data_IF_365397321568
#
_entry.id   IF_365397321568
#
_cell.length_a   1.000
_cell.length_b   1.000
_cell.length_c   1.000
_cell.angle_alpha   90.00
_cell.angle_beta   90.00
_cell.angle_gamma   90.00
#
_symmetry.space_group_name_H-M   'P 1'
#
loop_
_entity.id
_entity.type
_entity.pdbx_description
1 polymer ?
#
# COMPACT_ATOMS: atom_id res chain seq x y z
N UNK A 1 20.91 0.35 -6.70
CA UNK A 1 20.10 0.35 -5.16
C UNK A 1 19.64 -0.86 -4.41
N UNK A 2 19.50 -1.08 -3.53
CA UNK A 2 19.05 -2.42 -2.70
C UNK A 2 17.37 -2.07 -2.55
N UNK A 3 16.84 -2.91 -2.95
CA UNK A 3 15.22 -2.70 -2.66
C UNK A 3 15.04 -3.39 -1.42
N UNK A 4 14.29 -2.88 -0.65
CA UNK A 4 14.03 -3.38 0.82
C UNK A 4 12.79 -3.44 1.40
N UNK A 5 12.03 -4.60 1.39
CA UNK A 5 10.50 -4.61 1.31
C UNK A 5 10.72 -5.31 3.07
N UNK A 6 11.50 -5.09 3.77
CA UNK A 6 11.34 -5.02 5.09
C UNK A 6 12.34 -4.14 6.08
N UNK A 7 11.55 -3.11 7.14
CA UNK A 7 12.57 -2.51 7.89
C UNK A 7 12.24 -2.10 8.94
N UNK A 8 12.68 -2.58 10.06
CA UNK A 8 12.42 -2.36 11.24
C UNK A 8 12.93 -0.87 12.17
N UNK A 9 12.10 0.25 12.54
CA UNK A 9 12.25 1.09 12.70
C UNK A 9 11.63 1.06 14.10
N UNK A 10 12.22 2.66 14.73
CA UNK A 10 12.17 2.95 16.43
C UNK A 10 11.27 4.35 15.98
N UNK A 11 9.67 4.05 16.11
CA UNK A 11 8.86 5.02 16.47
C UNK A 11 8.93 5.64 17.81
N UNK A 12 9.03 7.00 18.22
CA UNK A 12 9.08 7.66 19.47
C UNK A 12 8.15 8.84 19.38
N UNK A 13 6.81 8.77 20.12
CA UNK A 13 5.78 9.79 20.02
C UNK A 13 6.94 11.16 21.16
N UNK A 14 6.19 12.10 21.00
CA UNK A 14 6.76 13.47 21.80
C UNK A 14 5.99 13.36 23.30
N UNK A 15 6.98 13.71 24.43
CA UNK A 15 6.86 13.76 26.17
C UNK A 15 5.89 15.17 25.49
N UNK A 16 4.87 14.81 27.07
CA UNK A 16 4.41 16.22 27.16
C UNK A 16 5.20 17.39 27.94
N UNK A 17 4.59 18.53 27.50
CA UNK A 17 5.32 19.52 28.91
C UNK A 17 5.21 19.71 30.03
N UNK A 18 6.03 19.70 31.16
CA UNK A 18 5.58 19.78 32.55
C UNK A 18 4.95 21.52 33.03
N UNK A 19 3.78 21.21 33.51
CA UNK A 19 3.28 22.54 34.09
C UNK A 19 3.83 23.33 34.77
N UNK A 20 3.78 24.73 35.03
CA UNK A 20 4.72 25.14 35.92
C UNK A 20 4.27 26.06 37.01
N UNK A 21 5.32 26.15 37.98
CA UNK A 21 4.69 26.89 39.21
C UNK A 21 4.82 28.00 39.66
N UNK A 22 4.41 28.89 39.36
CA UNK A 22 4.86 30.11 39.47
C UNK A 22 3.60 31.16 39.79
N UNK A 23 4.62 32.17 40.55
CA UNK A 23 3.23 33.42 41.35
C UNK A 23 3.82 34.44 40.61
N UNK A 24 2.64 35.79 40.24
CA UNK A 24 2.88 36.81 40.14
C UNK A 24 3.78 37.44 41.24
N UNK A 25 4.81 38.53 40.65
CA UNK A 25 5.84 39.70 41.81
C UNK A 25 5.66 40.82 41.16
N UNK A 26 4.71 41.44 41.95
CA UNK A 26 5.04 43.12 41.30
C UNK A 26 5.14 43.72 42.62
N UNK A 27 5.49 44.89 42.25
CA UNK A 27 6.79 45.42 43.21
C UNK A 27 5.76 46.29 44.26
N UNK A 28 4.09 46.49 44.26
CA UNK A 28 3.55 46.87 45.36
C UNK A 28 2.14 45.57 45.60
N UNK A 29 2.57 44.32 45.25
CA UNK A 29 1.93 43.26 45.36
C UNK A 29 2.42 42.50 46.51
N UNK A 30 2.11 41.75 47.96
CA UNK A 30 3.10 41.02 48.27
C UNK A 30 2.58 39.80 48.33
N UNK A 31 1.34 39.58 48.15
CA UNK A 31 1.14 37.97 47.69
C UNK A 31 0.53 38.43 46.18
N UNK A 32 1.16 37.78 45.14
CA UNK A 32 0.56 37.43 43.93
C UNK A 32 0.04 36.56 43.32
N UNK A 33 -1.27 36.53 43.07
CA UNK A 33 -1.86 35.21 42.66
C UNK A 33 -0.89 33.90 41.94
N UNK A 34 -1.36 32.72 41.91
CA UNK A 34 -0.62 31.66 41.10
C UNK A 34 -0.98 32.43 39.73
N UNK A 35 0.11 31.90 38.81
CA UNK A 35 0.12 32.57 37.26
C UNK A 35 1.67 31.41 36.09
N UNK A 36 1.29 30.02 37.17
CA UNK A 36 1.92 29.03 36.11
C UNK A 36 1.11 28.70 35.35
N UNK A 37 1.43 28.64 33.78
CA UNK A 37 0.85 27.67 33.05
C UNK A 37 1.03 26.90 32.77
N UNK A 38 0.24 26.17 31.97
CA UNK A 38 0.27 24.36 31.51
C UNK A 38 1.33 24.13 30.50
N UNK A 39 1.83 22.61 30.52
CA UNK A 39 2.50 22.15 29.41
C UNK A 39 1.96 22.27 28.26
N UNK A 40 2.53 21.92 26.85
CA UNK A 40 1.89 21.31 25.85
C UNK A 40 1.93 19.69 25.77
N UNK A 41 1.07 19.91 24.14
CA UNK A 41 0.93 18.47 24.28
C UNK A 41 2.26 17.52 23.54
N UNK A 42 3.05 16.44 23.72
CA UNK A 42 3.69 15.87 22.72
C UNK A 42 3.13 15.59 21.60
N UNK A 43 4.37 15.55 20.48
CA UNK A 43 3.95 15.60 19.26
C UNK A 43 3.22 14.26 19.03
N UNK A 44 2.53 13.98 17.95
CA UNK A 44 2.35 12.20 17.83
C UNK A 44 3.37 11.55 16.52
N UNK A 45 3.00 10.44 16.07
CA UNK A 45 3.75 9.56 14.97
C UNK A 45 2.63 9.19 14.36
N UNK A 46 2.56 9.76 12.50
CA UNK A 46 1.53 9.18 12.22
C UNK A 46 2.67 8.51 11.17
N UNK A 47 1.33 7.67 10.48
CA UNK A 47 2.23 6.86 9.13
C UNK A 47 0.83 7.25 8.43
N UNK A 48 1.48 7.72 6.99
CA UNK A 48 0.79 7.94 5.73
C UNK A 48 1.46 7.14 4.49
N UNK A 49 0.02 6.45 3.77
CA UNK A 49 -0.04 5.87 2.56
C UNK A 49 0.42 6.62 1.34
N UNK A 50 1.89 6.52 0.15
CA UNK A 50 2.27 7.63 -0.54
C UNK A 50 2.07 6.42 -1.92
N UNK A 51 1.29 6.88 -3.15
CA UNK A 51 1.52 6.13 -4.20
C UNK A 51 3.45 6.48 -5.04
N UNK A 52 3.89 7.49 -4.99
CA UNK A 52 5.33 7.66 -5.24
C UNK A 52 6.19 6.94 -5.11
N UNK A 53 6.05 5.92 -3.60
CA UNK A 53 7.07 4.94 -3.50
C UNK A 53 7.11 3.80 -3.11
N UNK A 54 7.85 3.09 -3.70
CA UNK A 54 7.84 1.67 -4.17
C UNK A 54 8.98 0.58 -3.18
N UNK A 55 9.60 1.39 -2.21
CA UNK A 55 10.30 0.42 -1.15
C UNK A 55 10.74 1.37 -0.05
N UNK A 56 11.04 0.02 0.95
CA UNK A 56 11.30 0.37 2.11
C UNK A 56 12.53 1.41 2.85
N UNK A 57 13.40 1.55 1.57
CA UNK A 57 14.70 1.80 1.77
C UNK A 57 15.29 2.80 2.35
N UNK A 58 14.63 4.13 2.65
CA UNK A 58 14.71 5.47 3.36
C UNK A 58 14.98 4.93 4.89
N UNK A 59 14.04 4.09 5.53
CA UNK A 59 14.28 3.35 6.65
C UNK A 59 15.41 2.51 7.31
N UNK A 60 16.29 2.50 6.16
CA UNK A 60 17.87 1.58 6.26
C UNK A 60 18.68 2.73 7.09
N UNK A 61 18.28 4.05 6.28
CA UNK A 61 18.89 5.53 6.44
C UNK A 61 19.12 6.23 7.68
N UNK A 62 17.72 5.82 7.96
CA UNK A 62 16.61 6.78 9.24
C UNK A 62 15.88 5.97 10.09
N UNK A 63 16.49 5.09 11.32
CA UNK A 63 16.07 3.90 11.31
C UNK A 63 15.24 4.42 12.34
N UNK A 64 15.17 5.96 13.20
CA UNK A 64 14.80 6.19 14.51
C UNK A 64 14.01 7.69 13.85
N UNK A 65 12.79 7.28 14.16
CA UNK A 65 11.78 8.63 14.08
C UNK A 65 11.30 9.10 15.18
N UNK A 66 11.53 10.22 15.60
CA UNK A 66 11.07 11.09 16.70
C UNK A 66 10.24 12.15 16.88
N UNK A 67 8.93 12.33 17.24
CA UNK A 67 8.46 13.66 17.32
C UNK A 67 8.78 14.65 18.28
N UNK A 68 8.43 15.78 18.14
CA UNK A 68 8.90 17.11 19.03
C UNK A 68 8.49 16.69 20.48
N UNK A 69 9.05 17.13 21.25
CA UNK A 69 8.44 17.58 22.39
C UNK A 69 7.52 18.67 22.82
N UNK A 70 6.85 18.30 23.69
CA UNK A 70 5.61 19.82 23.94
C UNK A 70 6.82 20.84 25.06
N UNK A 71 6.66 21.60 24.76
CA UNK A 71 6.85 23.26 25.40
C UNK A 71 6.30 22.72 27.39
N UNK A 72 7.56 23.03 27.76
CA UNK A 72 6.66 23.58 29.16
C UNK A 72 5.89 24.79 29.49
N UNK A 73 5.31 24.87 30.34
CA UNK A 73 4.52 25.81 30.77
C UNK A 73 5.45 26.97 31.54
N UNK A 74 5.43 28.08 31.13
CA UNK A 74 5.73 29.42 32.00
C UNK A 74 5.30 29.94 32.99
N UNK A 75 5.82 31.56 33.83
CA UNK A 75 5.34 31.87 34.39
C UNK A 75 4.68 33.16 33.38
N UNK A 76 3.65 33.48 34.04
CA UNK A 76 2.47 34.81 33.62
C UNK A 76 1.54 33.78 32.64
N UNK A 77 0.73 33.09 33.14
CA UNK A 77 -0.03 32.14 32.79
C UNK A 77 0.30 31.80 30.92
N UNK A 78 1.64 31.76 30.58
CA UNK A 78 2.01 31.16 29.67
C UNK A 78 2.01 29.90 29.73
N UNK A 79 1.20 29.38 28.52
CA UNK A 79 1.36 28.17 27.97
C UNK A 79 2.25 27.58 27.30
N UNK A 80 2.79 26.21 27.70
CA UNK A 80 3.67 25.29 26.84
C UNK A 80 3.23 25.45 25.05
N UNK A 81 3.68 25.51 24.24
CA UNK A 81 3.26 25.04 23.00
C UNK A 81 3.54 23.31 22.48
N UNK A 82 2.96 23.30 21.78
CA UNK A 82 2.53 21.69 21.27
C UNK A 82 3.84 21.84 20.59
N UNK A 83 4.28 19.75 20.45
CA UNK A 83 5.35 19.22 19.85
C UNK A 83 4.87 19.05 18.56
N UNK A 84 5.98 19.12 17.75
CA UNK A 84 5.85 18.85 16.14
C UNK A 84 5.76 17.42 16.25
N UNK A 85 4.45 17.15 15.31
CA UNK A 85 4.10 15.93 15.05
C UNK A 85 4.83 15.54 13.53
N UNK A 86 5.49 14.46 13.47
CA UNK A 86 6.15 13.48 12.39
C UNK A 86 5.25 12.53 11.56
N UNK A 87 4.86 12.53 10.22
CA UNK A 87 4.74 11.91 9.44
C UNK A 87 5.74 10.85 9.03
N UNK A 88 5.56 8.81 8.66
CA UNK A 88 6.27 8.44 8.18
C UNK A 88 5.42 7.87 7.04
N UNK A 89 6.38 8.21 6.30
CA UNK A 89 5.58 7.61 4.52
C UNK A 89 6.52 6.98 4.53
N UNK A 90 5.49 5.95 3.73
CA UNK A 90 5.50 4.33 3.60
C UNK A 90 4.70 3.74 1.95
N UNK A 91 5.22 3.24 1.22
CA UNK A 91 4.46 3.10 0.25
C UNK A 91 3.25 2.32 0.81
N UNK A 92 1.83 2.05 -0.50
CA UNK A 92 1.10 1.97 -0.72
C UNK A 92 1.00 0.55 -0.01
N UNK A 93 0.21 -0.45 0.15
CA UNK A 93 0.29 -1.79 0.30
C UNK A 93 1.60 -2.13 1.74
N UNK A 94 1.90 -1.39 2.66
CA UNK A 94 2.65 -1.36 3.91
C UNK A 94 1.91 -2.07 5.05
N UNK A 95 2.13 -2.97 5.44
CA UNK A 95 2.00 -3.43 6.63
C UNK A 95 2.82 -3.26 7.82
N UNK A 96 2.29 -2.86 9.32
CA UNK A 96 3.30 -2.34 10.48
C UNK A 96 2.67 -3.50 11.53
N UNK A 97 3.57 -4.15 11.65
CA UNK A 97 3.93 -4.83 12.92
C UNK A 97 4.42 -4.45 13.96
N UNK A 98 4.12 -5.70 15.14
CA UNK A 98 4.68 -5.07 16.59
C UNK A 98 6.56 -5.90 16.55
N UNK A 99 7.51 -5.15 17.50
CA UNK A 99 8.13 -6.27 17.52
C UNK A 99 9.32 -7.64 16.90
N UNK A 100 8.19 -8.34 17.47
CA UNK A 100 8.23 -9.92 17.37
C UNK A 100 7.36 -10.06 16.37
N UNK A 101 7.17 -9.26 14.89
CA UNK A 101 6.25 -9.84 13.86
C UNK A 101 4.90 -10.69 14.49
N UNK A 102 4.57 -10.41 15.26
CA UNK A 102 3.27 -11.74 15.71
C UNK A 102 1.81 -10.79 15.49
N UNK A 103 1.90 -9.44 15.99
CA UNK A 103 0.52 -8.34 15.42
C UNK A 103 0.48 -7.64 14.61
N UNK A 104 -0.45 -7.76 13.80
CA UNK A 104 -0.68 -6.54 13.01
C UNK A 104 -1.35 -5.60 12.86
N UNK A 105 -0.57 -4.30 13.32
CA UNK A 105 -0.97 -3.11 14.00
C UNK A 105 -1.51 -2.17 13.08
N UNK A 106 -1.73 -2.09 11.84
CA UNK A 106 -1.99 -1.45 10.86
C UNK A 106 -1.57 -1.78 9.34
N UNK A 107 -2.82 -1.82 8.26
CA UNK A 107 -2.36 -2.21 7.12
C UNK A 107 -2.79 -1.00 6.08
N UNK A 108 -1.86 -0.04 5.59
CA UNK A 108 -1.94 0.54 4.29
C UNK A 108 -2.46 0.16 3.35
N UNK A 109 -3.69 -0.02 3.04
CA UNK A 109 -4.26 -0.25 1.72
C UNK A 109 -4.27 0.80 0.81
N UNK A 110 -4.89 2.40 1.17
CA UNK A 110 -5.19 3.28 -0.09
C UNK A 110 -4.48 4.43 0.04
N UNK A 111 -4.02 5.17 -1.23
CA UNK A 111 -3.36 6.34 -1.59
C UNK A 111 -3.83 7.05 -0.52
N UNK A 112 -2.82 7.83 0.62
CA UNK A 112 -2.95 8.61 1.19
C UNK A 112 -3.60 8.54 2.71
N UNK A 113 -3.80 6.82 2.87
CA UNK A 113 -4.23 7.18 4.36
C UNK A 113 -3.48 7.04 4.94
N UNK A 114 -4.15 7.86 6.27
CA UNK A 114 -2.94 8.59 7.11
C UNK A 114 -3.78 7.55 9.03
N UNK A 115 -2.72 6.98 9.60
CA UNK A 115 -2.93 6.45 10.88
C UNK A 115 -2.17 7.10 11.49
N UNK A 116 -2.58 7.33 13.01
CA UNK A 116 -1.94 7.52 14.45
C UNK A 116 -1.63 6.68 14.56
N UNK A 117 -0.10 6.26 14.71
CA UNK A 117 0.73 5.12 15.33
C UNK A 117 1.20 5.21 16.58
N UNK A 118 1.67 6.05 17.25
CA UNK A 118 1.85 6.78 18.29
C UNK A 118 1.47 7.78 18.79
N UNK A 119 0.82 7.79 20.22
CA UNK A 119 -0.12 8.98 20.61
C UNK A 119 0.82 10.02 21.49
N UNK A 120 1.05 11.23 21.61
CA UNK A 120 1.90 12.52 22.43
C UNK A 120 1.53 12.24 23.55
N UNK A 121 2.27 12.37 24.14
CA UNK A 121 2.12 12.52 25.78
C UNK A 121 1.72 13.75 26.09
N UNK A 122 0.35 13.96 27.13
CA UNK A 122 0.14 14.80 27.61
C UNK A 122 0.70 16.38 28.55
N UNK A 123 0.23 17.35 28.15
CA UNK A 123 0.81 17.98 28.80
C UNK A 123 0.41 18.40 30.19
N UNK A 124 1.34 18.25 31.26
CA UNK A 124 1.06 18.54 32.53
C UNK A 124 0.83 19.94 33.15
N UNK A 125 -0.34 20.14 34.24
CA UNK A 125 -1.07 21.08 34.76
C UNK A 125 0.26 22.04 35.53
N UNK A 126 0.23 23.65 34.90
CA UNK A 126 0.18 24.36 36.03
C UNK A 126 -0.07 24.50 37.12
N UNK A 127 0.39 25.55 38.31
CA UNK A 127 -0.20 25.80 39.75
C UNK A 127 -1.20 26.53 39.28
N UNK A 128 -1.74 27.47 38.28
CA UNK A 128 -2.97 28.38 38.00
C UNK A 128 -4.32 27.63 37.56
N UNK A 129 -3.97 26.02 37.26
CA UNK A 129 -4.95 25.35 36.86
C UNK A 129 -5.90 24.96 38.34
N UNK A 130 -5.04 24.36 38.84
CA UNK A 130 -5.43 23.97 40.24
C UNK A 130 -5.89 24.97 41.15
N UNK A 131 -6.17 26.53 41.05
CA UNK A 131 -6.66 27.53 41.72
C UNK A 131 -7.89 27.25 41.78
N UNK A 132 -8.96 27.17 43.41
CA UNK A 132 -10.52 27.04 43.71
C UNK A 132 -10.64 28.04 44.81
N UNK A 133 -11.75 28.50 45.20
CA UNK A 133 -12.31 29.10 45.96
C UNK A 133 -11.52 28.95 47.57
N UNK A 134 -11.57 27.53 48.00
CA UNK A 134 -11.00 27.11 48.83
C UNK A 134 -9.27 26.96 49.21
N UNK A 135 -8.84 27.26 47.62
CA UNK A 135 -7.42 27.08 47.72
C UNK A 135 -6.88 28.21 46.57
N UNK A 136 -6.66 28.94 47.39
CA UNK A 136 -6.04 30.67 46.48
C UNK A 136 -4.68 30.72 45.98
N UNK A 137 -3.96 30.00 46.27
CA UNK A 137 -2.52 30.02 46.36
C UNK A 137 -2.20 28.17 46.18
N UNK A 138 -2.54 27.31 45.15
CA UNK A 138 -1.83 25.90 44.99
C UNK A 138 -0.20 26.08 44.78
N UNK A 139 -0.10 25.22 45.60
CA UNK A 139 1.82 24.87 44.89
C UNK A 139 1.50 23.40 44.99
N UNK A 140 0.66 23.24 44.06
CA UNK A 140 0.90 21.85 42.83
C UNK A 140 0.87 22.05 41.51
N UNK A 141 1.43 21.28 40.65
CA UNK A 141 2.11 21.18 39.51
C UNK A 141 1.86 19.18 38.75
N UNK A 142 1.32 19.21 37.92
CA UNK A 142 1.35 18.04 37.25
C UNK A 142 2.77 18.12 36.22
N UNK A 143 3.49 17.20 36.07
CA UNK A 143 4.48 16.81 34.93
C UNK A 143 3.72 16.45 33.98
N UNK A 144 4.03 16.78 32.75
CA UNK A 144 3.46 15.90 31.15
C UNK A 144 3.70 14.22 31.09
N UNK A 145 3.15 13.86 31.05
CA UNK A 145 2.88 12.39 30.80
C UNK A 145 4.32 12.40 29.45
N UNK A 146 4.85 10.57 29.67
CA UNK A 146 5.91 10.11 28.63
C UNK A 146 5.37 9.93 27.07
N UNK A 147 6.15 9.95 26.68
CA UNK A 147 5.47 10.22 24.78
C UNK A 147 5.65 8.21 24.94
N UNK A 148 5.31 7.77 23.78
CA UNK A 148 5.20 6.18 23.65
C UNK A 148 6.24 6.10 22.55
N UNK A 149 7.35 4.57 23.11
CA UNK A 149 8.68 4.72 22.21
C UNK A 149 8.20 2.66 21.62
N UNK A 150 8.21 2.38 20.76
CA UNK A 150 8.07 1.16 20.10
C UNK A 150 9.10 0.52 18.86
N UNK A 151 9.84 -0.44 18.90
CA UNK A 151 10.13 -0.94 17.65
C UNK A 151 9.32 -1.20 17.38
N UNK A 152 9.07 -1.39 16.13
CA UNK A 152 8.22 -1.91 15.05
C UNK A 152 8.57 -2.31 13.38
N UNK A 153 7.86 -3.37 13.08
CA UNK A 153 8.37 -3.94 11.59
C UNK A 153 7.38 -3.64 10.89
N UNK A 154 8.09 -2.61 9.54
CA UNK A 154 7.45 -2.30 8.20
C UNK A 154 7.23 -3.17 7.31
N UNK A 155 6.58 -3.95 6.87
CA UNK A 155 6.49 -5.17 5.81
C UNK A 155 5.49 -4.31 4.84
N UNK A 156 6.35 -4.36 3.42
CA UNK A 156 5.62 -3.81 2.45
C UNK A 156 4.92 -5.69 1.51
N UNK A 157 3.62 -5.33 1.54
CA UNK A 157 3.22 -6.51 0.75
C UNK A 157 3.37 -6.39 -0.50
N UNK A 158 4.75 -6.75 -0.94
CA UNK A 158 5.05 -7.24 -2.35
C UNK A 158 3.99 -7.28 -2.85
N UNK A 159 3.86 -6.42 -4.22
CA UNK A 159 2.91 -6.62 -5.56
C UNK A 159 3.84 -6.67 -6.52
N UNK A 160 3.52 -8.12 -6.90
CA UNK A 160 4.48 -8.20 -8.10
C UNK A 160 3.11 -7.06 -9.48
N UNK A 161 3.77 -5.91 -10.28
CA UNK A 161 3.03 -4.84 -11.00
C UNK A 161 2.37 -6.02 -11.86
N UNK A 162 3.42 -6.02 -12.43
CA UNK A 162 2.99 -7.23 -13.83
C UNK A 162 3.87 -8.95 -13.42
N UNK A 163 3.17 -10.03 -14.04
CA UNK A 163 3.41 -11.38 -14.34
C UNK A 163 3.84 -11.86 -15.14
N UNK A 164 5.03 -12.41 -15.10
CA UNK A 164 5.20 -13.71 -16.13
C UNK A 164 4.60 -15.10 -15.99
N UNK A 165 4.17 -15.09 -17.65
CA UNK A 165 3.51 -16.42 -17.71
C UNK A 165 3.60 -16.82 -18.76
N UNK A 166 3.63 -18.46 -19.12
CA UNK A 166 4.40 -19.14 -20.11
C UNK A 166 4.45 -19.97 -19.83
N UNK A 167 4.99 -21.10 -21.20
CA UNK A 167 5.40 -22.40 -20.73
C UNK A 167 6.97 -22.52 -20.10
N UNK A 168 7.75 -23.92 -19.63
CA UNK A 168 8.80 -24.23 -19.72
C UNK A 168 9.46 -23.96 -20.89
N UNK A 169 10.43 -23.02 -20.60
CA UNK A 169 11.44 -23.00 -21.76
C UNK A 169 11.08 -21.95 -22.93
N UNK A 170 9.88 -20.98 -22.04
CA UNK A 170 9.53 -19.93 -23.29
C UNK A 170 10.40 -19.04 -23.07
N UNK A 171 11.38 -18.18 -21.94
CA UNK A 171 12.26 -17.97 -21.47
C UNK A 171 12.04 -16.96 -20.93
N UNK A 172 11.28 -17.33 -19.59
CA UNK A 172 10.88 -16.31 -19.22
C UNK A 172 12.22 -15.86 -17.66
N UNK A 173 12.53 -16.76 -17.21
CA UNK A 173 13.98 -16.40 -16.27
C UNK A 173 15.02 -15.25 -17.27
N UNK A 174 15.04 -15.68 -18.58
CA UNK A 174 16.00 -14.84 -19.28
C UNK A 174 15.87 -13.81 -19.46
N UNK A 175 14.21 -13.69 -19.72
CA UNK A 175 13.53 -12.49 -19.98
C UNK A 175 14.14 -12.11 -18.62
N UNK A 176 13.12 -11.97 -17.52
CA UNK A 176 13.48 -11.29 -16.17
C UNK A 176 14.77 -10.77 -15.94
N UNK A 177 16.09 -11.75 -15.96
CA UNK A 177 17.34 -11.69 -15.96
C UNK A 177 17.89 -10.31 -16.80
N UNK A 178 17.77 -10.11 -18.23
CA UNK A 178 17.87 -9.17 -18.82
C UNK A 178 17.59 -7.49 -18.63
N UNK A 179 15.77 -7.37 -18.30
CA UNK A 179 15.08 -6.62 -17.80
C UNK A 179 15.45 -6.16 -16.70
N UNK A 180 16.09 -7.04 -15.84
CA UNK A 180 16.24 -6.32 -14.41
C UNK A 180 17.15 -5.29 -14.14
N UNK A 181 17.50 -4.54 -13.51
CA UNK A 181 18.51 -3.80 -13.41
C UNK A 181 19.58 -4.18 -12.34
N UNK A 182 18.82 -4.96 -11.35
CA UNK A 182 19.17 -5.88 -10.07
C UNK A 182 19.35 -7.41 -10.70
N UNK A 183 20.53 -8.05 -10.02
CA UNK A 183 20.11 -10.03 -10.54
C UNK A 183 18.80 -9.86 -9.78
N UNK A 184 18.56 -11.04 -10.23
CA UNK A 184 17.26 -10.99 -10.33
C UNK A 184 17.29 -11.80 -8.84
N UNK A 185 16.42 -11.28 -7.64
CA UNK A 185 16.25 -11.94 -6.25
C UNK A 185 15.58 -13.43 -6.44
N UNK A 186 16.10 -14.61 -5.65
CA UNK A 186 14.97 -15.48 -5.61
C UNK A 186 14.18 -14.74 -3.76
N UNK A 187 13.02 -14.93 -4.05
CA UNK A 187 12.60 -14.47 -2.51
C UNK A 187 11.61 -15.54 -1.99
N UNK A 188 12.47 -15.71 -0.80
CA UNK A 188 12.00 -17.55 -0.09
C UNK A 188 11.06 -16.83 0.99
N UNK A 189 9.63 -16.85 0.31
CA UNK A 189 8.66 -16.56 1.23
C UNK A 189 8.36 -18.04 2.36
N UNK A 190 8.37 -17.65 3.28
CA UNK A 190 7.76 -19.36 4.52
C UNK A 190 6.71 -20.07 4.03
N UNK A 191 6.41 -19.41 2.88
CA UNK A 191 4.86 -20.87 2.26
C UNK A 191 4.84 -20.54 0.99
N UNK A 192 5.93 -20.45 0.15
CA UNK A 192 6.16 -21.22 -0.91
C UNK A 192 6.70 -22.25 -1.28
N UNK A 193 6.71 -23.09 -2.07
CA UNK A 193 8.01 -24.77 -2.22
C UNK A 193 8.66 -23.95 -3.15
N UNK A 194 8.11 -23.24 -3.92
CA UNK A 194 9.35 -22.30 -5.13
C UNK A 194 9.41 -20.91 -4.67
N UNK A 195 10.31 -20.85 -4.46
CA UNK A 195 10.82 -19.48 -4.82
C UNK A 195 10.69 -19.06 -5.76
N UNK A 196 9.45 -17.76 -5.95
CA UNK A 196 9.62 -16.47 -6.94
C UNK A 196 10.63 -16.13 -7.59
N UNK A 197 10.85 -15.37 -8.53
CA UNK A 197 12.24 -14.56 -9.12
C UNK A 197 11.20 -13.75 -9.21
N UNK A 198 12.06 -12.59 -8.67
CA UNK A 198 11.64 -10.66 -9.17
C UNK A 198 12.68 -10.41 -9.52
N UNK A 199 12.20 -9.44 -10.99
CA UNK A 199 13.34 -8.16 -11.24
C UNK A 199 12.61 -7.03 -11.19
N UNK A 200 13.36 -5.98 -10.69
CA UNK A 200 12.91 -4.64 -10.93
C UNK A 200 13.51 -4.27 -12.22
N UNK A 201 12.40 -3.48 -12.83
CA UNK A 201 12.57 -2.51 -14.25
C UNK A 201 12.12 -1.66 -14.86
N UNK A 202 13.06 -0.88 -15.30
CA UNK A 202 13.24 0.62 -15.37
C UNK A 202 12.43 0.80 -17.32
N UNK A 203 11.01 1.75 -16.90
CA UNK A 203 10.39 1.64 -18.53
C UNK A 203 9.83 3.01 -18.74
N UNK A 204 10.52 4.37 -19.57
CA UNK A 204 9.84 5.50 -19.30
C UNK A 204 10.24 6.19 -17.81
N UNK A 205 11.36 5.64 -17.51
CA UNK A 205 11.98 6.91 -16.44
C UNK A 205 11.29 6.56 -15.19
N UNK A 206 10.22 5.42 -15.17
CA UNK A 206 9.54 4.72 -14.27
C UNK A 206 10.23 3.50 -13.85
N UNK A 207 9.59 2.79 -12.58
CA UNK A 207 10.63 1.50 -12.16
C UNK A 207 9.28 0.77 -11.58
N UNK A 208 9.05 -0.80 -12.06
CA UNK A 208 8.13 -1.54 -11.46
C UNK A 208 8.66 -2.83 -11.55
N UNK A 209 7.77 -3.91 -10.81
CA UNK A 209 8.46 -5.10 -10.40
C UNK A 209 7.69 -6.42 -11.18
N UNK A 210 8.14 -7.19 -11.75
CA UNK A 210 8.18 -8.64 -12.49
C UNK A 210 8.30 -9.18 -11.71
N UNK A 211 7.44 -10.28 -11.80
CA UNK A 211 7.29 -11.57 -10.89
C UNK A 211 7.19 -12.26 -11.85
N UNK A 212 8.47 -13.41 -12.13
CA UNK A 212 7.92 -15.08 -12.52
C UNK A 212 6.77 -15.62 -11.38
N UNK A 213 5.70 -15.95 -12.37
CA UNK A 213 5.13 -17.57 -11.73
C UNK A 213 5.46 -18.13 -11.85
N UNK A 214 6.20 -19.00 -10.89
CA UNK A 214 5.81 -20.58 -10.86
C UNK A 214 4.47 -21.16 -10.41
N UNK A 215 4.32 -22.19 -10.87
CA UNK A 215 3.48 -23.20 -10.55
C UNK A 215 2.12 -23.01 -11.34
N UNK A 216 1.82 -22.36 -12.12
CA UNK A 216 0.73 -22.64 -13.49
C UNK A 216 1.04 -23.83 -14.37
N UNK A 217 2.16 -24.35 -14.31
CA UNK A 217 2.46 -24.98 -14.99
C UNK A 217 2.96 -26.26 -14.39
N UNK A 218 3.08 -26.53 -13.16
CA UNK A 218 3.10 -28.02 -12.26
C UNK A 218 2.42 -28.47 -11.45
N UNK A 219 1.94 -28.78 -12.19
CA UNK A 219 0.44 -30.01 -11.48
C UNK A 219 -0.26 -29.27 -10.44
N UNK A 220 -0.48 -27.96 -10.53
CA UNK A 220 -1.08 -26.97 -9.69
C UNK A 220 -2.77 -27.78 -9.57
N UNK A 221 -2.98 -28.57 -10.19
CA UNK A 221 -4.45 -29.66 -10.05
C UNK A 221 -3.91 -30.77 -9.14
N UNK A 222 -3.63 -31.12 -8.53
CA UNK A 222 -2.97 -32.08 -7.72
C UNK A 222 -2.51 -32.23 -6.45
N UNK A 223 -3.16 -30.91 -5.83
CA UNK A 223 -3.25 -30.38 -4.55
C UNK A 223 -1.95 -30.56 -3.33
N UNK A 224 -0.87 -29.76 -4.35
CA UNK A 224 0.19 -29.66 -3.31
C UNK A 224 0.37 -28.06 -3.16
N UNK A 225 -0.27 -27.80 -2.11
CA UNK A 225 0.04 -26.95 -1.58
C UNK A 225 1.24 -25.69 -2.22
N UNK A 226 0.70 -25.19 -3.24
CA UNK A 226 1.27 -23.64 -3.73
C UNK A 226 -0.25 -22.64 -2.62
N UNK A 227 0.49 -22.32 -2.10
CA UNK A 227 -0.74 -21.69 -0.85
C UNK A 227 -1.40 -20.49 -1.10
N UNK A 228 -2.77 -20.65 -0.95
CA UNK A 228 -3.30 -19.66 -1.26
C UNK A 228 -3.19 -18.26 -0.71
N UNK A 229 -2.34 -17.69 -0.29
CA UNK A 229 -1.93 -16.67 0.22
C UNK A 229 -0.34 -15.91 -1.39
N UNK A 230 0.09 -16.79 -1.39
CA UNK A 230 1.01 -16.78 -2.57
C UNK A 230 0.58 -16.43 -4.04
N UNK A 231 -0.77 -17.47 -4.46
CA UNK A 231 -1.86 -16.98 -5.06
C UNK A 231 -2.54 -15.59 -5.08
N UNK A 232 -2.84 -14.92 -4.43
CA UNK A 232 -3.16 -13.84 -3.86
C UNK A 232 -2.64 -12.80 -3.95
N UNK A 233 -1.20 -12.65 -4.42
CA UNK A 233 -0.02 -11.94 -4.87
C UNK A 233 -0.29 -11.71 -6.82
N UNK A 234 -0.68 -13.06 -7.16
CA UNK A 234 -0.87 -12.54 -8.50
C UNK A 234 -2.13 -12.23 -8.79
N UNK A 235 -2.90 -12.72 -8.30
CA UNK A 235 -4.18 -12.08 -8.41
C UNK A 235 -4.12 -10.35 -7.97
N UNK A 236 -2.90 -9.61 -7.44
CA UNK A 236 -2.98 -8.08 -7.69
C UNK A 236 -2.07 -7.84 -8.65
N UNK A 237 -1.64 -8.67 -9.72
CA UNK A 237 -1.06 -8.04 -10.88
C UNK A 237 -1.51 -7.28 -11.50
N UNK A 238 -1.28 -5.76 -11.74
CA UNK A 238 -2.21 -5.00 -12.80
C UNK A 238 -1.92 -5.38 -14.39
N UNK A 239 -1.33 -5.98 -14.99
CA UNK A 239 -0.98 -6.85 -16.29
C UNK A 239 0.02 -8.37 -16.15
N UNK A 240 -0.50 -9.30 -17.28
CA UNK A 240 0.52 -10.21 -17.23
C UNK A 240 1.06 -9.74 -18.96
N UNK A 241 2.48 -10.86 -18.49
CA UNK A 241 3.21 -10.57 -19.94
C UNK A 241 3.21 -11.89 -19.91
N UNK A 242 2.93 -12.96 -21.50
CA UNK A 242 2.96 -14.29 -21.57
C UNK A 242 3.42 -14.29 -22.86
N UNK A 243 5.05 -15.27 -22.42
CA UNK A 243 5.88 -15.37 -22.93
C UNK A 243 5.96 -17.00 -24.21
N UNK A 244 6.19 -16.72 -24.87
CA UNK A 244 5.43 -17.86 -26.48
C UNK A 244 6.75 -18.30 -26.35
N UNK A 245 7.66 -19.52 -26.49
CA UNK A 245 8.39 -19.38 -27.81
C UNK A 245 8.26 -19.69 -29.65
N UNK A 246 8.85 -18.87 -29.99
CA UNK A 246 8.48 -18.54 -31.48
C UNK A 246 9.56 -19.76 -32.14
N UNK A 247 10.32 -20.91 -31.54
CA UNK A 247 10.98 -21.72 -32.07
C UNK A 247 10.80 -23.21 -32.23
N UNK A 248 9.44 -23.36 -31.18
CA UNK A 248 8.92 -24.23 -30.66
C UNK A 248 7.70 -24.67 -32.09
N UNK A 249 7.11 -25.89 -32.03
CA UNK A 249 6.59 -26.99 -33.14
C UNK A 249 4.75 -26.08 -33.70
N UNK A 250 4.27 -25.45 -32.60
CA UNK A 250 2.95 -24.82 -32.79
C UNK A 250 3.12 -23.59 -31.57
N UNK A 251 3.55 -22.20 -31.80
CA UNK A 251 3.46 -21.05 -30.89
C UNK A 251 1.99 -21.11 -30.66
N UNK A 252 0.89 -21.04 -31.49
CA UNK A 252 -0.41 -20.91 -31.28
C UNK A 252 -0.78 -22.17 -30.34
N UNK A 253 -0.78 -23.64 -30.30
CA UNK A 253 -1.19 -23.95 -29.20
C UNK A 253 -0.42 -23.76 -27.67
N UNK A 254 0.79 -23.43 -27.81
CA UNK A 254 1.56 -22.88 -26.55
C UNK A 254 0.91 -21.92 -25.84
N UNK A 255 0.32 -21.15 -26.48
CA UNK A 255 -0.59 -19.69 -25.96
C UNK A 255 -1.89 -20.45 -25.35
N UNK A 256 -2.24 -21.15 -26.12
CA UNK A 256 -3.78 -22.32 -25.89
C UNK A 256 -3.62 -22.66 -24.69
N UNK A 257 -3.03 -23.70 -24.86
CA UNK A 257 -2.34 -24.48 -23.48
C UNK A 257 -2.05 -23.43 -21.88
N UNK A 258 -1.21 -22.92 -21.99
CA UNK A 258 -1.31 -21.26 -20.67
C UNK A 258 -2.53 -20.72 -20.92
N UNK A 259 -3.14 -20.26 -22.00
CA UNK A 259 -4.56 -19.18 -21.74
C UNK A 259 -6.00 -20.64 -21.15
N UNK A 260 -5.79 -21.57 -21.12
CA UNK A 260 -6.81 -22.77 -20.59
C UNK A 260 -6.23 -23.40 -19.18
N UNK A 261 -5.04 -23.05 -18.57
CA UNK A 261 -4.25 -23.43 -17.46
C UNK A 261 -5.06 -22.12 -16.86
N UNK A 262 -4.80 -20.96 -17.46
CA UNK A 262 -5.23 -19.57 -16.52
C UNK A 262 -6.45 -19.73 -16.28
N UNK A 263 -7.61 -19.85 -17.15
CA UNK A 263 -8.92 -19.97 -16.75
C UNK A 263 -9.36 -21.37 -15.92
N UNK A 264 -8.87 -22.44 -15.65
CA UNK A 264 -8.74 -23.87 -15.28
C UNK A 264 -8.76 -23.13 -13.37
N UNK A 265 -7.49 -22.07 -13.49
CA UNK A 265 -7.17 -21.57 -12.13
C UNK A 265 -8.01 -20.83 -11.29
N UNK A 266 -9.48 -20.56 -12.35
CA UNK A 266 -10.69 -19.62 -11.32
C UNK A 266 -10.12 -18.41 -10.42
N UNK A 267 -9.20 -17.39 -10.77
CA UNK A 267 -8.65 -16.98 -9.54
C UNK A 267 -8.70 -15.32 -10.75
N UNK A 268 -9.77 -14.81 -11.66
CA UNK A 268 -9.68 -13.52 -12.35
C UNK A 268 -8.43 -13.26 -13.40
N UNK A 269 -7.50 -14.37 -13.38
CA UNK A 269 -6.53 -14.05 -14.22
C UNK A 269 -6.71 -13.69 -15.93
N UNK A 270 -7.74 -14.60 -16.38
CA UNK A 270 -7.97 -14.64 -17.58
C UNK A 270 -8.85 -13.13 -17.98
N UNK A 271 -9.01 -12.33 -17.24
CA UNK A 271 -9.69 -10.70 -16.95
C UNK A 271 -9.12 -10.05 -17.46
N UNK A 272 -7.16 -10.19 -16.84
CA UNK A 272 -6.76 -9.17 -16.61
C UNK A 272 -5.94 -8.98 -18.24
N UNK A 273 -5.05 -7.13 -18.37
CA UNK A 273 -4.68 -7.20 -19.57
C UNK A 273 -3.42 -7.63 -19.73
N UNK A 274 -3.54 -8.48 -20.54
CA UNK A 274 -2.17 -9.22 -21.33
C UNK A 274 -2.02 -8.65 -22.59
N UNK A 275 -0.24 -8.80 -22.29
CA UNK A 275 -0.05 -8.97 -23.35
C UNK A 275 0.75 -10.06 -24.05
N UNK A 276 0.89 -10.04 -25.36
CA UNK A 276 1.78 -11.34 -25.71
C UNK A 276 2.95 -11.24 -26.46
N UNK A 277 3.90 -11.73 -26.11
CA UNK A 277 5.39 -11.61 -26.75
C UNK A 277 6.16 -12.97 -26.92
N UNK A 278 6.09 -12.95 -28.12
CA UNK A 278 6.46 -13.89 -29.16
C UNK A 278 8.37 -14.27 -28.79
N UNK A 279 9.05 -15.01 -27.79
CA UNK A 279 10.53 -15.41 -27.40
C UNK A 279 11.27 -15.55 -28.87
N UNK A 280 12.33 -15.29 -28.35
CA UNK A 280 13.64 -15.93 -29.15
C UNK A 280 13.74 -15.36 -31.06
N UNK A 281 12.97 -14.46 -31.30
CA UNK A 281 12.97 -13.81 -32.03
C UNK A 281 14.15 -13.71 -33.36
N UNK A 282 15.25 -14.01 -32.41
CA UNK A 282 17.15 -13.76 -32.84
C UNK A 282 16.66 -15.09 -33.70
N UNK A 283 16.28 -16.45 -33.11
CA UNK A 283 16.28 -17.64 -34.04
C UNK A 283 15.86 -17.93 -34.91
N UNK A 284 14.93 -16.51 -35.36
CA UNK A 284 13.87 -16.98 -36.31
C UNK A 284 14.26 -15.85 -37.50
N UNK A 285 13.67 -16.54 -38.74
CA UNK A 285 14.13 -15.44 -40.16
C UNK A 285 12.11 -15.14 -40.09
N UNK A 286 12.42 -13.82 -41.13
CA UNK A 286 11.50 -13.02 -41.19
C UNK A 286 10.22 -13.76 -41.23
N UNK A 287 10.16 -14.69 -41.93
CA UNK A 287 9.07 -15.47 -42.48
C UNK A 287 8.19 -16.66 -41.12
N UNK A 288 9.33 -17.17 -40.73
CA UNK A 288 8.76 -18.10 -39.25
C UNK A 288 8.59 -17.54 -38.36
N UNK A 289 9.28 -16.12 -38.23
CA UNK A 289 8.48 -14.78 -37.01
C UNK A 289 7.44 -14.24 -37.58
N UNK A 290 6.97 -14.12 -38.91
CA UNK A 290 5.48 -13.72 -39.20
C UNK A 290 4.41 -14.83 -39.07
N UNK A 291 5.05 -15.96 -39.34
CA UNK A 291 4.38 -17.15 -38.98
C UNK A 291 4.01 -17.69 -37.49
N UNK A 292 4.63 -17.67 -36.62
CA UNK A 292 4.52 -17.54 -35.47
C UNK A 292 3.70 -16.74 -34.72
N UNK A 293 3.92 -15.35 -35.03
CA UNK A 293 2.97 -14.34 -34.43
C UNK A 293 1.82 -14.37 -35.44
N UNK A 294 1.26 -14.66 -36.43
CA UNK A 294 0.07 -15.51 -36.91
C UNK A 294 -0.86 -16.42 -36.40
N UNK A 295 0.18 -17.55 -35.97
CA UNK A 295 -0.44 -18.57 -35.08
C UNK A 295 -1.15 -17.92 -33.67
N UNK A 296 -0.14 -17.58 -33.09
CA UNK A 296 -0.59 -16.94 -32.04
C UNK A 296 -2.16 -16.16 -32.19
N UNK A 297 -1.62 -15.04 -33.05
CA UNK A 297 -3.21 -14.32 -33.36
C UNK A 297 -3.82 -14.83 -33.54
N UNK A 298 -4.21 -16.01 -34.66
CA UNK A 298 -5.21 -17.10 -34.71
C UNK A 298 -5.81 -17.65 -33.25
N UNK A 299 -4.82 -18.03 -32.65
CA UNK A 299 -5.36 -18.57 -31.42
C UNK A 299 -6.12 -17.53 -30.54
N UNK A 300 -6.36 -16.68 -30.91
CA UNK A 300 -7.02 -15.08 -30.20
C UNK A 300 -6.27 -14.45 -29.25
N UNK A 301 -5.04 -13.94 -29.38
CA UNK A 301 -4.25 -13.26 -28.70
C UNK A 301 -4.40 -12.00 -29.59
N UNK A 302 -4.47 -10.84 -28.87
CA UNK A 302 -4.63 -9.33 -29.03
C UNK A 302 -3.12 -8.72 -29.35
N UNK A 303 -2.67 -8.15 -28.40
CA UNK A 303 -0.74 -7.29 -28.42
C UNK A 303 -0.34 -8.35 -28.49
N UNK A 304 0.20 -8.54 -29.86
CA UNK A 304 1.22 -9.94 -30.11
C UNK A 304 2.29 -9.21 -30.56
N UNK A 305 3.82 -9.56 -29.69
CA UNK A 305 4.37 -8.58 -30.07
C UNK A 305 6.03 -9.47 -30.15
N UNK A 306 7.27 -9.40 -31.37
CA UNK A 306 8.30 -10.43 -31.39
C UNK A 306 9.53 -9.49 -30.19
N UNK A 307 10.14 -10.35 -29.59
CA UNK A 307 10.84 -9.90 -28.66
C UNK A 307 12.10 -11.33 -28.58
N UNK A 308 13.73 -10.41 -28.34
CA UNK A 308 14.67 -11.13 -27.64
C UNK A 308 14.91 -11.09 -27.13
N UNK A 309 14.95 -11.20 -25.49
CA UNK A 309 15.58 -11.29 -24.50
C UNK A 309 17.47 -10.68 -25.10
N UNK A 310 17.74 -11.77 -25.47
CA UNK A 310 19.81 -11.72 -25.64
C UNK A 310 19.44 -10.59 -26.69
N UNK A 311 19.33 -10.48 -27.84
CA UNK A 311 19.03 -9.62 -28.62
C UNK A 311 18.77 -8.03 -28.18
N UNK A 312 18.06 -8.29 -27.12
CA UNK A 312 17.18 -6.73 -26.52
C UNK A 312 16.49 -6.26 -27.94
N UNK A 313 15.94 -7.18 -29.01
CA UNK A 313 14.88 -6.71 -30.06
C UNK A 313 13.32 -6.42 -28.98
N UNK A 314 12.82 -5.44 -29.48
CA UNK A 314 11.22 -5.51 -28.98
C UNK A 314 11.28 -5.84 -27.49
N UNK A 315 12.22 -5.73 -26.70
CA UNK A 315 12.36 -5.34 -25.27
C UNK A 315 11.47 -3.93 -24.72
N UNK A 316 12.35 -3.02 -25.28
CA UNK A 316 12.09 -1.57 -24.65
C UNK A 316 10.39 -1.36 -25.08
N UNK A 317 10.37 -1.49 -26.02
CA UNK A 317 8.00 -1.15 -26.47
C UNK A 317 7.98 -2.43 -25.60
N UNK A 318 8.02 -3.33 -25.08
CA UNK A 318 7.25 -4.63 -24.58
C UNK A 318 6.84 -3.61 -22.99
N UNK A 319 8.41 -3.46 -22.36
CA UNK A 319 8.42 -2.86 -21.64
C UNK A 319 7.21 -2.06 -20.80
N UNK A 320 7.27 -0.94 -21.91
CA UNK A 320 6.66 0.66 -22.37
C UNK A 320 5.21 0.03 -22.27
N UNK A 321 4.90 -0.88 -23.22
CA UNK A 321 3.10 -1.24 -22.72
C UNK A 321 2.81 -1.90 -21.87
N UNK A 322 3.85 -2.37 -21.32
CA UNK A 322 3.04 -3.35 -20.14
C UNK A 322 3.38 -2.21 -18.61
N UNK A 323 4.11 -1.30 -19.01
CA UNK A 323 4.16 0.17 -18.11
C UNK A 323 2.23 0.45 -18.21
N UNK A 324 2.38 1.22 -19.83
CA UNK A 324 0.74 1.41 -19.79
C UNK A 324 -0.45 0.71 -19.84
N UNK A 325 -0.20 -0.94 -19.46
CA UNK A 325 -1.47 -1.72 -19.52
C UNK A 325 -1.54 -1.85 -17.54
N UNK A 326 -0.43 -2.00 -17.09
CA UNK A 326 -0.25 -1.52 -15.54
C UNK A 326 -1.29 -0.67 -15.28
N UNK A 327 -0.34 0.76 -15.66
CA UNK A 327 -1.52 2.11 -15.71
C UNK A 327 -2.76 2.31 -15.28
N UNK A 328 -3.51 1.57 -16.75
CA UNK A 328 -4.67 1.56 -17.34
C UNK A 328 -5.55 0.45 -16.03
N UNK A 329 -4.97 -0.34 -15.92
CA UNK A 329 -5.85 -1.46 -14.98
C UNK A 329 -5.85 -1.13 -13.14
N UNK A 330 -4.46 0.19 -13.01
CA UNK A 330 -4.92 0.74 -11.89
C UNK A 330 -5.57 1.64 -11.63
N UNK A 331 -6.19 2.61 -12.97
CA UNK A 331 -6.90 3.84 -13.07
C UNK A 331 -8.13 3.13 -12.98
N UNK A 332 -8.53 1.72 -13.89
CA UNK A 332 -9.63 0.93 -13.92
C UNK A 332 -10.43 0.61 -12.32
N UNK A 333 -9.45 0.30 -11.52
CA UNK A 333 -9.78 -0.31 -10.05
C UNK A 333 -10.22 0.93 -9.43
N UNK A 334 -9.15 2.09 -9.57
CA UNK A 334 -9.19 3.33 -8.25
C UNK A 334 -11.12 3.50 -8.87
N UNK A 335 -11.33 3.91 -10.13
CA UNK A 335 -12.93 4.48 -10.36
C UNK A 335 -13.72 3.33 -10.01
N UNK A 336 -13.71 2.21 -10.19
CA UNK A 336 -14.61 0.94 -9.96
C UNK A 336 -14.82 1.12 -8.24
N UNK A 337 -13.68 1.62 -7.29
CA UNK A 337 -13.47 1.83 -6.30
C UNK A 337 -14.40 3.06 -5.65
N UNK A 338 -13.98 4.20 -6.48
CA UNK A 338 -14.44 5.41 -6.20
C UNK A 338 -15.98 5.23 -6.46
N UNK A 339 -16.70 4.57 -7.52
CA UNK A 339 -17.81 4.29 -7.43
C UNK A 339 -19.11 3.38 -6.72
N UNK A 340 -17.94 2.21 -6.40
CA UNK A 340 -18.38 1.67 -4.54
C UNK A 340 -18.65 2.47 -4.02
N UNK A 341 -17.61 3.37 -3.65
CA UNK A 341 -17.93 4.22 -2.44
C UNK A 341 -19.14 5.43 -2.83
N UNK A 342 -19.94 5.42 -3.62
CA UNK A 342 -20.26 6.58 -3.93
C UNK A 342 -21.92 5.98 -4.58
N UNK A 343 -22.28 4.31 -3.97
CA UNK A 343 -23.25 4.28 -4.31
C UNK A 343 -24.53 3.33 -3.43
N UNK A 344 -25.93 3.41 -2.71
CA UNK A 344 -26.36 4.82 -3.56
C UNK A 344 -27.17 4.96 -1.90
N UNK A 345 -27.29 6.41 -1.25
CA UNK A 345 -28.20 6.88 -0.38
C UNK A 345 -29.25 6.60 -1.07
N UNK A 346 -29.86 4.90 -0.64
CA UNK A 346 -31.05 5.01 -0.57
C UNK A 346 -31.64 5.16 0.87
N UNK A 347 -32.54 6.29 0.51
CA UNK A 347 -33.95 7.37 1.75
C UNK A 347 -34.36 8.27 1.09
N UNK A 348 -34.71 8.19 0.13
CA UNK A 348 -35.65 9.16 -0.61
C UNK A 348 -36.56 9.54 0.31
N UNK A 349 -36.62 10.78 0.78
CA UNK A 349 -37.72 11.96 1.79
C UNK A 349 -38.88 12.50 0.74
N UNK A 350 -39.07 11.69 -0.19
CA UNK A 350 -40.47 12.41 -1.54
C UNK A 350 -41.38 11.52 -1.40
N UNK A 351 -42.07 11.28 -0.48
CA UNK A 351 -43.93 10.70 -1.09
C UNK A 351 -44.41 11.11 -0.10
N UNK A 352 -44.69 13.01 0.56
CA UNK A 352 -45.73 12.94 1.29
C UNK A 352 -46.39 14.51 0.97
N UNK A 353 -47.08 14.81 0.04
CA UNK A 353 -47.96 15.89 -0.30
C UNK A 353 -47.93 15.41 -2.40
N UNK A 354 -49.27 15.18 -2.56
CA UNK A 354 -50.63 14.73 -2.32
C UNK A 354 -51.46 14.97 -3.65
N UNK A 355 -52.66 14.37 -3.27
CA UNK A 355 -53.60 14.62 -4.43
C UNK A 355 -55.12 14.21 -3.85
N UNK A 356 -55.90 14.90 -4.23
CA UNK A 356 -57.21 14.75 -3.27
C UNK A 356 -58.42 14.66 -3.84
N UNK A 357 -59.43 14.42 -3.11
CA UNK A 357 -60.62 14.45 -3.27
C UNK A 357 -61.50 12.66 -3.97
N UNK A 358 -62.42 12.00 -3.29
CA UNK A 358 -63.75 12.76 -3.16
C UNK A 358 -64.48 11.38 -2.81
N UNK A 359 -65.32 11.67 -1.96
CA UNK A 359 -66.36 10.98 -2.27
C UNK A 359 -66.48 9.53 -1.49
N UNK A 360 -67.37 9.76 -0.02
CA UNK A 360 -68.60 9.08 -0.08
C UNK A 360 -68.51 7.80 1.15
N UNK A 361 -69.92 8.35 2.26
CA UNK A 361 -70.61 7.24 3.08
C UNK A 361 -69.97 6.07 4.53
N UNK A 362 -70.51 6.51 5.39
CA UNK A 362 -70.63 5.16 5.82
C UNK A 362 -70.45 5.12 7.37
N UNK A 363 -71.81 5.66 8.26
CA UNK A 363 -72.37 5.20 9.39
C UNK A 363 -71.10 4.76 10.73
N UNK A 364 -71.05 5.66 11.60
CA UNK A 364 -71.82 5.25 13.21
C UNK A 364 -70.64 3.83 13.61
N UNK A 365 -69.90 4.18 14.99
CA UNK A 365 -69.70 4.07 15.80
C UNK A 365 -70.10 2.57 16.77
N UNK A 366 -69.67 2.31 18.26
CA UNK A 366 -68.52 2.48 18.58
C UNK A 366 -68.08 1.19 19.31
N UNK A 367 -66.53 0.53 20.18
CA UNK A 367 -66.48 -0.15 21.68
C UNK A 367 -65.04 0.17 21.43
#
# INVERSE_FOLDING_TARGET
>A
MKFLDQARIHAQSGAGGNGCLSFRREKFVEYGGPNGGDGGRGGHVYVEAHEGLNTLVDFRYAPHIKAGRGVHGMGSNKHGAAGKDVTITVPVGTQIYDEDMEFLLADLTDPGQRILLLEGGQGGKGNAHFKSSTNRAPRRTTPGTPGEERWLWLRLKLMADAGLVGLPNAGKSTFLSTVSRARPKVADYPFTTLAPQLGVVHADGREFVLADIPGLIEGAHEGRGLGTRFLGHVERCGALLHLVDGTGDDPGAAYRTVRDEMIAYDAGLEDKPEIVAVTKADALDAELAADAVAAVTAAGARDVRLVSSVAGQGVFSLLTALLAAIDAYRAAEARADAMAADGPADGDPATRAGDDADGGTGSWSPV
#
